data_IF_817932393162
#
_entry.id   IF_817932393162
#
_cell.length_a   1.000
_cell.length_b   1.000
_cell.length_c   1.000
_cell.angle_alpha   90.00
_cell.angle_beta   90.00
_cell.angle_gamma   90.00
#
_symmetry.space_group_name_H-M   'P 1'
#
loop_
_entity.id
_entity.type
_entity.pdbx_description
1 polymer ?
#
# COMPACT_ATOMS: atom_id res chain seq x y z
N UNK A 1 19.79 25.37 -8.41
CA UNK A 1 18.46 24.69 -8.34
C UNK A 1 18.98 23.53 -6.89
N UNK A 2 18.13 23.75 -6.08
CA UNK A 2 18.01 23.35 -4.30
C UNK A 2 18.01 21.58 -4.49
N UNK A 3 19.05 20.92 -3.87
CA UNK A 3 19.15 19.94 -4.07
C UNK A 3 17.81 18.99 -3.27
N UNK A 4 17.43 18.13 -3.94
CA UNK A 4 15.77 17.49 -4.09
C UNK A 4 15.97 16.56 -2.64
N UNK A 5 15.91 17.04 -1.34
CA UNK A 5 15.99 16.58 0.23
C UNK A 5 14.97 14.61 -0.76
N UNK A 6 15.81 13.70 0.11
CA UNK A 6 14.92 12.30 -0.18
C UNK A 6 14.12 12.42 0.61
N UNK A 7 13.09 11.55 0.27
CA UNK A 7 11.59 11.33 0.80
C UNK A 7 11.86 10.45 1.83
N UNK A 8 12.27 9.34 1.73
CA UNK A 8 12.69 8.22 2.55
C UNK A 8 14.19 8.39 2.82
N UNK A 9 14.48 7.81 3.56
CA UNK A 9 15.92 7.90 4.66
C UNK A 9 16.30 6.56 5.18
N UNK A 10 17.62 6.75 5.27
CA UNK A 10 17.98 5.34 6.18
C UNK A 10 17.25 5.30 7.55
N UNK A 11 16.81 6.46 8.13
CA UNK A 11 16.31 6.09 9.59
C UNK A 11 14.90 5.28 9.01
N UNK A 12 14.33 5.05 7.92
CA UNK A 12 12.96 4.92 7.38
C UNK A 12 13.34 2.77 7.30
N UNK A 13 14.41 2.79 6.75
CA UNK A 13 14.49 1.39 6.30
C UNK A 13 15.05 0.63 7.55
N UNK A 14 15.66 1.01 8.40
CA UNK A 14 16.46 0.84 9.83
C UNK A 14 15.47 1.09 10.54
N UNK A 15 13.92 1.72 10.78
CA UNK A 15 12.96 1.67 11.28
C UNK A 15 12.35 0.27 11.49
N UNK A 16 12.24 -0.28 9.57
CA UNK A 16 11.54 -1.61 9.37
C UNK A 16 12.25 -2.70 9.96
N UNK A 17 13.06 -2.75 9.91
CA UNK A 17 14.73 -4.02 10.39
C UNK A 17 14.19 -3.54 11.87
N UNK A 18 14.11 -3.41 13.06
CA UNK A 18 13.97 -3.02 14.01
C UNK A 18 12.76 -3.16 14.83
N UNK A 19 11.76 -2.67 14.14
CA UNK A 19 10.48 -3.13 14.14
C UNK A 19 10.33 -4.86 14.00
N UNK A 20 10.85 -5.41 12.88
CA UNK A 20 10.99 -6.94 13.06
C UNK A 20 11.57 -7.78 13.47
N UNK A 21 12.41 -6.75 14.48
CA UNK A 21 13.50 -7.58 15.66
C UNK A 21 12.82 -7.69 16.95
N UNK A 22 11.82 -6.38 17.27
CA UNK A 22 11.38 -5.99 18.37
C UNK A 22 9.98 -6.03 17.99
N UNK A 23 9.19 -6.79 17.75
CA UNK A 23 7.68 -6.58 17.07
C UNK A 23 6.35 -7.33 18.62
N UNK A 24 7.26 -5.89 19.35
CA UNK A 24 6.15 -6.39 20.72
C UNK A 24 5.79 -4.93 20.99
N UNK A 25 4.67 -4.66 21.73
CA UNK A 25 4.00 -3.40 22.19
C UNK A 25 4.81 -2.28 23.11
N UNK A 26 5.75 -2.73 23.83
CA UNK A 26 6.46 -1.67 24.49
C UNK A 26 7.38 -1.07 23.94
N UNK A 27 8.10 -2.17 22.95
CA UNK A 27 9.13 -1.48 21.82
C UNK A 27 8.21 -0.91 21.31
N UNK A 28 7.16 -0.46 20.06
CA UNK A 28 6.60 0.19 19.49
C UNK A 28 6.06 1.91 20.44
N UNK A 29 5.95 1.89 21.57
CA UNK A 29 5.36 2.56 22.53
C UNK A 29 6.61 3.70 22.63
N UNK A 30 7.75 3.06 22.84
CA UNK A 30 8.75 3.57 23.43
C UNK A 30 9.41 3.89 22.04
N UNK A 31 9.03 3.87 21.07
CA UNK A 31 9.12 4.35 19.01
C UNK A 31 8.57 5.33 18.71
N UNK A 32 7.58 5.58 19.43
CA UNK A 32 6.15 6.14 18.37
C UNK A 32 6.74 7.53 18.24
N UNK A 33 7.47 8.32 18.75
CA UNK A 33 7.95 9.51 17.47
C UNK A 33 8.67 8.94 16.44
N UNK A 34 9.96 8.08 16.62
CA UNK A 34 10.59 7.45 15.43
C UNK A 34 9.95 7.15 14.57
N UNK A 35 8.26 6.37 14.63
CA UNK A 35 7.67 6.14 13.85
C UNK A 35 6.97 7.22 12.95
N UNK A 36 6.40 8.20 13.81
CA UNK A 36 5.92 9.58 13.12
C UNK A 36 6.97 10.08 12.32
N UNK A 37 7.64 10.31 12.73
CA UNK A 37 9.23 10.74 11.80
C UNK A 37 9.69 9.82 10.42
N UNK A 38 10.32 8.69 10.91
CA UNK A 38 10.80 8.03 9.80
C UNK A 38 9.64 7.63 8.61
N UNK A 39 8.31 6.82 9.28
CA UNK A 39 7.52 6.58 8.23
C UNK A 39 6.30 7.30 8.27
N UNK A 40 5.52 8.08 9.33
CA UNK A 40 4.30 8.06 8.69
C UNK A 40 4.47 9.95 7.97
N UNK A 41 5.28 10.53 8.58
CA UNK A 41 5.80 12.06 7.78
C UNK A 41 6.52 11.54 6.57
N UNK A 42 7.53 10.79 5.61
CA UNK A 42 7.97 10.38 4.76
C UNK A 42 6.62 10.30 3.75
N UNK A 43 5.62 8.98 4.01
CA UNK A 43 4.62 8.88 3.83
C UNK A 43 3.66 10.04 3.24
N UNK A 44 3.23 10.70 4.43
CA UNK A 44 2.60 11.90 4.17
C UNK A 44 3.66 12.84 2.77
N UNK A 45 4.47 13.29 2.74
CA UNK A 45 5.12 13.80 1.78
C UNK A 45 5.31 12.86 0.67
N UNK A 46 5.50 11.90 0.28
CA UNK A 46 5.07 11.17 -0.65
C UNK A 46 3.78 11.40 -1.06
N UNK A 47 2.58 11.20 -0.77
CA UNK A 47 1.53 11.52 -0.83
C UNK A 47 1.30 13.03 -1.88
N UNK A 48 2.05 14.19 -1.17
CA UNK A 48 1.94 15.34 -1.57
C UNK A 48 2.44 15.02 -2.94
N UNK A 49 3.66 15.09 -3.10
CA UNK A 49 4.63 14.53 -4.21
C UNK A 49 3.82 14.19 -5.11
N UNK A 50 2.93 12.86 -5.12
CA UNK A 50 2.43 11.95 -6.05
C UNK A 50 0.70 12.57 -6.00
N UNK A 51 0.30 13.41 -5.44
CA UNK A 51 -0.94 13.67 -5.74
C UNK A 51 -1.72 14.23 -7.04
N UNK A 52 -0.82 15.55 -7.34
CA UNK A 52 -1.09 16.10 -8.69
C UNK A 52 -1.62 15.22 -10.07
N UNK A 53 -0.01 14.21 -9.77
CA UNK A 53 -0.22 13.21 -10.98
C UNK A 53 -1.09 11.90 -10.69
N UNK A 54 -1.35 11.73 -9.41
CA UNK A 54 -2.95 10.80 -9.41
C UNK A 54 -3.97 11.36 -10.25
N UNK A 55 -4.13 12.46 -9.28
CA UNK A 55 -5.02 13.62 -9.86
C UNK A 55 -5.50 13.63 -11.57
N UNK A 56 -4.38 14.03 -11.95
CA UNK A 56 -4.25 13.89 -13.57
C UNK A 56 -4.69 12.73 -14.50
N UNK A 57 -4.70 11.44 -13.76
CA UNK A 57 -4.72 10.26 -13.70
C UNK A 57 -6.73 9.85 -13.52
N UNK A 58 -7.12 10.45 -12.33
CA UNK A 58 -8.44 10.31 -12.10
C UNK A 58 -8.56 11.46 -10.71
N UNK A 59 -9.31 12.15 -11.51
CA UNK A 59 -9.75 13.66 -10.56
C UNK A 59 -10.72 12.94 -9.44
N UNK A 60 -10.92 11.84 -9.29
CA UNK A 60 -11.71 10.93 -7.93
C UNK A 60 -11.17 10.42 -7.09
N UNK A 61 -9.47 10.30 -7.26
CA UNK A 61 -8.85 9.40 -6.28
C UNK A 61 -9.01 10.84 -5.18
N UNK A 62 -9.01 9.92 -3.59
CA UNK A 62 -8.47 10.14 -2.59
C UNK A 62 -7.38 10.86 -1.95
N UNK A 63 -6.74 11.71 -2.05
CA UNK A 63 -5.65 12.65 -1.52
C UNK A 63 -5.64 13.11 -0.13
N UNK A 64 -6.64 12.99 0.93
CA UNK A 64 -7.14 13.56 1.90
C UNK A 64 -5.91 13.15 2.97
N UNK A 65 -5.09 12.00 2.52
CA UNK A 65 -3.62 11.90 3.66
C UNK A 65 -4.14 11.24 4.81
N UNK A 66 -5.20 10.36 4.80
CA UNK A 66 -6.09 9.61 6.02
C UNK A 66 -5.78 7.93 6.12
N UNK A 67 -5.45 7.66 7.34
CA UNK A 67 -5.24 6.15 7.64
C UNK A 67 -6.44 5.96 7.41
N UNK A 68 -6.10 4.52 6.10
CA UNK A 68 -7.23 3.49 5.78
C UNK A 68 -7.02 3.82 5.09
N UNK A 69 -7.85 5.03 4.24
CA UNK A 69 -8.32 5.16 2.85
C UNK A 69 -6.70 5.19 1.89
N UNK A 70 -5.74 6.24 2.17
CA UNK A 70 -4.62 6.75 1.68
C UNK A 70 -3.22 5.43 2.19
N UNK A 71 -3.34 5.61 3.49
CA UNK A 71 -1.90 4.49 4.33
C UNK A 71 -2.70 3.41 4.89
N UNK A 72 -1.96 2.49 4.87
CA UNK A 72 -1.87 1.16 5.87
C UNK A 72 -2.32 1.15 7.18
N UNK A 73 -2.68 0.28 7.71
CA UNK A 73 -2.43 0.56 9.19
C UNK A 73 -1.22 -0.25 9.71
N UNK A 74 -0.52 0.11 10.07
CA UNK A 74 0.77 -0.53 10.52
C UNK A 74 0.29 -1.63 11.97
N UNK A 75 -0.58 -1.97 12.56
CA UNK A 75 -1.51 -3.15 13.07
C UNK A 75 -1.71 -4.06 12.33
N UNK A 76 -1.05 -5.25 12.75
CA UNK A 76 -1.69 -6.45 11.91
C UNK A 76 -3.02 -7.21 12.37
N UNK A 77 -3.79 -7.42 11.71
CA UNK A 77 -4.94 -8.55 11.94
C UNK A 77 -4.76 -9.30 12.17
N UNK A 78 -4.69 -10.17 13.65
CA UNK A 78 -3.86 -11.53 14.13
C UNK A 78 -5.17 -12.50 14.10
N UNK A 79 -6.24 -12.13 14.41
CA UNK A 79 -7.27 -12.60 14.51
C UNK A 79 -7.62 -14.19 14.34
N UNK A 80 -7.46 -14.60 12.82
CA UNK A 80 -6.94 -15.89 11.97
C UNK A 80 -5.92 -16.02 11.47
N UNK A 81 -4.92 -15.30 11.78
CA UNK A 81 -3.31 -15.31 11.59
C UNK A 81 -2.72 -16.95 12.02
N UNK A 82 -1.94 -17.32 11.14
CA UNK A 82 -0.69 -18.39 12.09
C UNK A 82 0.55 -17.63 12.73
N UNK A 83 1.17 -16.43 11.89
CA UNK A 83 1.76 -15.42 12.38
C UNK A 83 1.05 -14.43 13.26
N UNK A 84 1.82 -14.39 14.48
CA UNK A 84 0.83 -13.38 15.33
C UNK A 84 1.62 -11.99 15.95
N UNK A 85 2.87 -11.91 15.09
CA UNK A 85 3.70 -10.15 15.33
C UNK A 85 2.11 -9.43 15.16
N UNK A 86 2.37 -8.70 15.99
CA UNK A 86 1.50 -7.31 16.09
C UNK A 86 1.31 -6.09 15.02
N UNK A 87 2.76 -6.26 14.75
CA UNK A 87 3.03 -5.03 13.44
C UNK A 87 3.24 -5.76 12.58
N UNK A 88 2.73 -4.37 11.41
CA UNK A 88 4.01 -5.08 9.76
C UNK A 88 4.99 -4.64 9.69
N UNK A 89 6.17 -5.09 8.84
CA UNK A 89 7.38 -4.83 8.86
C UNK A 89 7.10 -3.61 7.57
N UNK A 90 5.96 -3.76 6.73
CA UNK A 90 5.94 -2.34 5.44
C UNK A 90 4.61 -1.41 5.62
N UNK A 91 4.76 -0.79 4.87
CA UNK A 91 3.66 0.45 4.58
C UNK A 91 3.44 0.51 2.70
N UNK A 92 1.69 0.89 3.36
CA UNK A 92 1.49 0.92 1.31
C UNK A 92 0.75 2.66 1.70
N UNK A 93 1.39 3.55 0.91
CA UNK A 93 0.46 4.72 -0.08
C UNK A 93 -0.61 3.60 -0.93
N UNK A 94 -1.94 4.22 -1.05
CA UNK A 94 -2.96 4.18 -1.96
C UNK A 94 -3.57 5.10 -2.49
N UNK A 95 -4.17 5.05 -3.81
CA UNK A 95 -4.98 5.99 -4.41
C UNK A 95 -5.89 5.15 -4.99
N UNK A 96 -7.23 5.55 -4.50
CA UNK A 96 -8.72 4.89 -5.02
C UNK A 96 -9.91 6.16 -4.86
N UNK A 97 -10.77 5.78 -5.51
CA UNK A 97 -11.91 6.82 -5.52
C UNK A 97 -12.52 6.05 -4.47
N UNK A 98 -12.78 7.03 -3.73
CA UNK A 98 -14.28 7.12 -2.28
C UNK A 98 -15.35 6.64 -2.84
N UNK A 99 -15.32 5.30 -2.56
CA UNK A 99 -17.31 4.99 -2.97
C UNK A 99 -17.89 5.06 -1.79
N UNK A 100 -19.19 5.26 -2.13
CA UNK A 100 -20.41 5.32 -1.40
C UNK A 100 -20.67 3.76 -0.60
N UNK A 101 -20.35 3.10 0.54
CA UNK A 101 -20.42 2.08 0.82
C UNK A 101 -21.10 0.98 -0.32
N UNK A 102 -20.21 -0.01 -0.16
CA UNK A 102 -19.84 -1.30 -1.53
C UNK A 102 -19.64 -1.08 -2.55
N UNK A 103 -19.01 0.19 -2.96
CA UNK A 103 -18.56 -0.01 -4.75
C UNK A 103 -16.86 -0.18 -4.72
N UNK A 104 -16.46 -1.06 -5.05
CA UNK A 104 -14.96 -0.98 -5.29
C UNK A 104 -14.37 -0.43 -6.50
N UNK A 105 -13.75 0.41 -6.53
CA UNK A 105 -13.00 1.36 -7.75
C UNK A 105 -11.65 0.54 -8.28
N UNK A 106 -10.96 0.01 -7.23
CA UNK A 106 -9.80 -0.25 -7.66
C UNK A 106 -8.77 0.85 -7.15
N UNK A 107 -7.38 0.63 -6.58
CA UNK A 107 -6.34 1.20 -5.87
C UNK A 107 -4.99 1.01 -6.48
N UNK A 108 -4.57 2.15 -6.98
CA UNK A 108 -3.23 2.38 -7.13
C UNK A 108 -2.73 2.48 -5.78
N UNK A 109 -1.19 1.76 -6.10
CA UNK A 109 -0.13 1.70 -4.57
C UNK A 109 0.74 1.71 -4.66
N UNK A 110 1.79 2.28 -3.83
CA UNK A 110 3.39 2.22 -3.61
C UNK A 110 3.56 1.52 -1.98
N UNK A 111 4.29 0.60 -1.82
CA UNK A 111 4.71 -0.74 -0.73
C UNK A 111 5.98 -0.50 -0.86
N UNK A 112 5.96 0.22 0.73
CA UNK A 112 7.58 0.03 1.41
C UNK A 112 7.91 -1.06 2.19
N UNK A 113 9.08 -2.33 2.25
CA UNK A 113 9.53 -2.43 3.47
C UNK A 113 10.78 -2.24 4.01
N UNK A 114 11.94 -2.71 4.57
CA UNK A 114 13.12 -3.03 4.87
C UNK A 114 14.04 -3.35 3.28
N UNK A 115 13.20 -3.96 2.79
CA UNK A 115 14.22 -5.13 1.44
C UNK A 115 13.63 -4.80 0.05
N UNK A 116 12.31 -3.76 0.18
CA UNK A 116 11.69 -3.94 -0.97
C UNK A 116 11.10 -2.40 -1.19
N UNK A 117 10.92 -2.30 -2.28
CA UNK A 117 9.87 -1.21 -2.88
C UNK A 117 9.00 -1.66 -4.23
N UNK A 118 7.51 -1.92 -3.56
CA UNK A 118 6.86 -2.26 -4.37
C UNK A 118 5.50 -1.24 -5.02
N UNK A 119 5.33 -1.67 -6.45
CA UNK A 119 4.60 -0.66 -7.04
C UNK A 119 3.54 -0.93 -7.87
N UNK A 120 2.16 -0.51 -7.53
CA UNK A 120 0.91 -1.81 -8.85
C UNK A 120 -0.32 -0.80 -8.82
N UNK A 121 -0.88 -1.65 -8.94
CA UNK A 121 -2.12 -1.64 -8.76
C UNK A 121 -3.05 -2.80 -8.35
N UNK A 122 -4.35 -3.15 -7.61
CA UNK A 122 -5.31 -3.63 -7.16
C UNK A 122 -6.61 -3.44 -7.82
N UNK A 123 -7.28 -4.42 -8.38
CA UNK A 123 -8.35 -4.71 -8.77
C UNK A 123 -9.37 -6.17 -8.13
N UNK A 124 -10.51 -5.69 -7.55
CA UNK A 124 -11.45 -7.11 -7.34
C UNK A 124 -11.78 -8.03 -8.72
N UNK A 125 -11.89 -9.11 -8.57
CA UNK A 125 -13.03 -9.54 -9.61
C UNK A 125 -14.54 -9.95 -9.05
N UNK A 126 -15.18 -9.05 -10.08
CA UNK A 126 -16.44 -9.21 -9.44
C UNK A 126 -17.63 -8.48 -9.43
N UNK A 127 -18.97 -9.00 -10.02
CA UNK A 127 -19.71 -7.74 -10.54
C UNK A 127 -20.05 -6.38 -10.52
N UNK A 128 -19.53 -5.89 -9.20
CA UNK A 128 -19.30 -4.29 -9.11
C UNK A 128 -17.67 -3.57 -10.15
N UNK A 129 -17.48 -4.39 -10.63
CA UNK A 129 -16.16 -3.55 -11.35
C UNK A 129 -16.73 -2.99 -12.64
N UNK A 130 -17.96 -2.55 -13.11
CA UNK A 130 -18.17 -2.02 -14.08
C UNK A 130 -17.98 -0.21 -14.29
N UNK A 131 -17.94 -0.01 -13.03
CA UNK A 131 -17.74 1.56 -12.77
C UNK A 131 -15.89 1.85 -12.67
N UNK A 132 -15.26 1.33 -12.08
CA UNK A 132 -13.93 1.63 -11.63
C UNK A 132 -13.20 1.71 -13.33
N UNK A 133 -12.56 2.37 -13.48
CA UNK A 133 -11.53 3.12 -14.57
C UNK A 133 -10.39 2.10 -14.46
N UNK A 134 -10.21 2.04 -13.38
CA UNK A 134 -8.89 0.99 -13.32
C UNK A 134 -9.14 -0.52 -13.96
N UNK A 135 -10.74 -1.50 -13.85
CA UNK A 135 -11.21 -2.29 -14.17
C UNK A 135 -11.34 -2.59 -15.52
N UNK A 136 -11.84 -1.56 -15.79
CA UNK A 136 -12.12 -1.18 -17.46
C UNK A 136 -10.75 -1.22 -18.56
N UNK A 137 -10.07 -0.75 -17.55
CA UNK A 137 -8.69 -1.07 -18.81
C UNK A 137 -7.93 -2.28 -18.48
N UNK A 138 -7.91 -3.01 -17.50
CA UNK A 138 -6.78 -4.18 -17.08
C UNK A 138 -7.48 -4.99 -17.65
N UNK A 139 -9.21 -5.55 -17.58
CA UNK A 139 -9.90 -6.84 -18.36
C UNK A 139 -9.59 -6.70 -19.27
N UNK A 140 -9.62 -5.73 -20.34
CA UNK A 140 -9.59 -6.42 -21.65
C UNK A 140 -7.98 -7.15 -22.13
N UNK A 141 -7.16 -6.58 -20.78
CA UNK A 141 -5.57 -6.91 -20.99
C UNK A 141 -5.75 -8.47 -20.79
N UNK A 142 -7.02 -8.55 -19.58
CA UNK A 142 -6.90 -9.66 -18.65
C UNK A 142 -7.55 -10.69 -19.39
N UNK A 143 -8.26 -10.65 -20.53
CA UNK A 143 -9.40 -11.57 -21.03
C UNK A 143 -8.01 -12.01 -22.19
N UNK A 144 -7.46 -11.30 -22.87
CA UNK A 144 -6.24 -11.23 -24.03
C UNK A 144 -5.30 -11.83 -23.93
N UNK A 145 -5.16 -12.01 -22.58
CA UNK A 145 -3.74 -12.75 -21.83
C UNK A 145 -4.07 -13.96 -20.68
N UNK A 146 -5.51 -14.47 -20.83
CA UNK A 146 -6.14 -15.11 -19.44
C UNK A 146 -5.22 -16.30 -18.98
N UNK A 147 -4.46 -17.14 -20.17
CA UNK A 147 -3.35 -18.12 -20.00
C UNK A 147 -2.50 -17.31 -19.02
N UNK A 148 -1.47 -16.74 -19.08
CA UNK A 148 -0.86 -15.85 -18.94
C UNK A 148 -0.89 -15.51 -17.74
N UNK A 149 -2.26 -14.95 -17.35
CA UNK A 149 -2.42 -14.04 -15.97
C UNK A 149 -3.27 -15.78 -15.40
N UNK A 150 -3.48 -17.16 -15.57
CA UNK A 150 -3.50 -18.15 -14.78
C UNK A 150 -2.26 -18.52 -14.52
N UNK A 151 -1.62 -18.68 -15.16
CA UNK A 151 0.23 -18.95 -14.74
C UNK A 151 0.70 -18.07 -13.72
N UNK A 152 0.19 -16.61 -13.76
CA UNK A 152 0.61 -15.87 -12.59
C UNK A 152 0.26 -16.15 -11.02
N UNK A 153 -0.75 -16.33 -11.43
CA UNK A 153 -2.01 -16.51 -10.49
C UNK A 153 -1.35 -17.93 -9.59
N UNK A 154 -0.94 -18.96 -10.28
CA UNK A 154 -0.74 -20.19 -9.91
C UNK A 154 1.14 -19.72 -9.21
N UNK A 155 1.80 -19.36 -9.64
CA UNK A 155 3.00 -18.89 -9.52
C UNK A 155 3.18 -17.75 -8.16
N UNK A 156 1.98 -16.85 -8.06
CA UNK A 156 2.10 -15.97 -6.92
C UNK A 156 1.46 -16.28 -5.76
N UNK A 157 0.32 -17.48 -6.25
CA UNK A 157 -0.65 -17.98 -5.02
C UNK A 157 0.04 -18.49 -3.40
N UNK A 158 1.30 -19.19 -3.88
CA UNK A 158 2.07 -19.53 -2.79
C UNK A 158 2.94 -18.47 -1.96
N UNK A 159 3.17 -17.04 -2.50
CA UNK A 159 3.65 -16.28 -2.08
C UNK A 159 2.98 -15.47 -0.31
N UNK A 160 1.45 -15.34 -0.87
CA UNK A 160 0.66 -14.60 0.20
C UNK A 160 -0.14 -15.60 1.34
N UNK A 161 0.31 -16.76 1.42
CA UNK A 161 0.64 -17.40 2.49
C UNK A 161 1.31 -18.04 3.61
N UNK A 162 2.23 -17.21 3.84
CA UNK A 162 3.13 -17.08 4.47
C UNK A 162 3.13 -15.92 5.27
#
# INVERSE_FOLDING_TARGET
>A
MASRRPVFTRATFQFFKDLGCQNRKEWMDTNRDRYQAAIVQPFRRLLEELAPRALELDSRFDTSGRTGPNFSRINRDIRFAKDKTLYKTHMYLKFSVPAPSKRETGQLYVGLSADAVTVGFRIYSGGKRKESTLALIAEPRVNADSRWVAKQKKRLGRRYER
#
